data_IF_387209711881
#
_entry.id   IF_387209711881
#
_cell.length_a   1.000
_cell.length_b   1.000
_cell.length_c   1.000
_cell.angle_alpha   90.00
_cell.angle_beta   90.00
_cell.angle_gamma   90.00
#
_symmetry.space_group_name_H-M   'P 1'
#
loop_
_entity.id
_entity.type
_entity.pdbx_description
1 polymer ?
#
# COMPACT_ATOMS: atom_id res chain seq x y z
N UNK A 1 -15.92 10.68 -8.21
CA UNK A 1 -15.57 9.38 -9.12
C UNK A 1 -16.43 8.62 -8.27
N UNK A 2 -17.36 8.08 -9.02
CA UNK A 2 -18.02 6.13 -8.56
C UNK A 2 -17.54 5.46 -9.13
N UNK A 3 -16.69 4.59 -7.83
CA UNK A 3 -16.16 3.49 -8.15
C UNK A 3 -16.67 2.71 -8.53
N UNK A 4 -17.09 1.56 -9.88
CA UNK A 4 -17.45 -0.16 -9.49
C UNK A 4 -17.14 -0.79 -8.39
N UNK A 5 -17.36 -1.93 -8.21
CA UNK A 5 -18.01 -2.89 -7.50
C UNK A 5 -16.32 -3.59 -8.37
N UNK A 6 -16.01 -3.81 -9.47
CA UNK A 6 -15.05 -4.33 -9.62
C UNK A 6 -13.76 -3.65 -9.47
N UNK A 7 -14.01 -2.04 -9.29
CA UNK A 7 -12.52 -1.06 -9.34
C UNK A 7 -12.02 -1.50 -7.47
N UNK A 8 -12.97 -1.41 -6.49
CA UNK A 8 -12.72 -1.52 -5.51
C UNK A 8 -12.30 -2.95 -4.74
N UNK A 9 -12.69 -4.09 -5.62
CA UNK A 9 -12.32 -5.38 -5.71
C UNK A 9 -10.70 -5.48 -6.17
N UNK A 10 -10.59 -4.52 -7.31
CA UNK A 10 -9.15 -4.76 -7.82
C UNK A 10 -7.91 -3.87 -6.81
N UNK A 11 -8.40 -3.19 -6.04
CA UNK A 11 -7.79 -1.98 -5.36
C UNK A 11 -7.63 -2.70 -3.82
N UNK A 12 -8.68 -3.23 -3.39
CA UNK A 12 -8.47 -4.12 -1.87
C UNK A 12 -7.33 -5.30 -2.12
N UNK A 13 -7.57 -6.47 -3.58
CA UNK A 13 -6.32 -6.98 -4.03
C UNK A 13 -4.84 -6.51 -3.78
N UNK A 14 -4.80 -5.73 -4.96
CA UNK A 14 -3.57 -4.81 -4.74
C UNK A 14 -3.22 -4.39 -3.42
N UNK A 15 -3.73 -3.80 -2.82
CA UNK A 15 -3.76 -3.31 -1.19
C UNK A 15 -3.29 -4.50 -0.40
N UNK A 16 -4.11 -5.68 -0.35
CA UNK A 16 -3.84 -6.77 0.64
C UNK A 16 -2.48 -7.70 0.30
N UNK A 17 -2.35 -7.97 -0.94
CA UNK A 17 -1.27 -8.62 -1.68
C UNK A 17 -0.05 -8.17 -1.93
N UNK A 18 -0.03 -6.54 -2.31
CA UNK A 18 1.21 -5.66 -2.14
C UNK A 18 1.84 -5.78 -1.01
N UNK A 19 0.55 -5.12 0.27
CA UNK A 19 1.22 -5.26 1.16
C UNK A 19 1.82 -6.05 1.79
N UNK A 20 0.94 -7.23 1.91
CA UNK A 20 1.72 -8.11 2.76
C UNK A 20 2.95 -8.27 2.38
N UNK A 21 3.11 -8.96 0.82
CA UNK A 21 4.52 -9.12 0.13
C UNK A 21 5.45 -7.90 0.64
N UNK A 22 5.15 -6.93 0.16
CA UNK A 22 6.35 -5.94 1.03
C UNK A 22 6.54 -5.83 2.61
N UNK A 23 5.09 -6.25 3.25
CA UNK A 23 5.54 -6.13 4.48
C UNK A 23 6.55 -7.51 5.12
N UNK A 24 6.82 -8.10 4.69
CA UNK A 24 7.61 -9.55 4.78
C UNK A 24 8.89 -9.83 4.09
N UNK A 25 9.13 -8.80 2.78
CA UNK A 25 10.49 -8.39 2.27
C UNK A 25 11.02 -7.38 2.90
N UNK A 26 10.19 -6.13 4.10
CA UNK A 26 11.03 -5.52 4.79
C UNK A 26 11.01 -4.28 4.28
N UNK A 27 10.80 -3.90 3.06
CA UNK A 27 11.30 -3.03 1.89
C UNK A 27 9.71 -1.86 2.37
N UNK A 28 8.72 -1.67 2.85
CA UNK A 28 7.62 -0.98 3.54
C UNK A 28 6.41 -0.78 2.33
N UNK A 29 5.14 -1.10 2.28
CA UNK A 29 3.94 -1.78 1.87
C UNK A 29 4.06 -1.01 0.68
N UNK A 30 4.26 0.90 -0.10
CA UNK A 30 4.37 1.53 -0.81
C UNK A 30 5.49 1.14 -2.34
N UNK A 31 6.16 0.52 -2.36
CA UNK A 31 7.57 0.48 -2.90
C UNK A 31 6.71 -0.84 -4.21
N UNK A 32 6.23 -1.87 -3.50
CA UNK A 32 5.36 -2.76 -4.40
C UNK A 32 4.20 -2.52 -4.90
N UNK A 33 3.37 -1.90 -4.07
CA UNK A 33 1.85 -1.26 -4.47
C UNK A 33 2.09 0.32 -5.61
N UNK A 34 3.01 0.75 -5.35
CA UNK A 34 3.21 2.45 -6.46
C UNK A 34 2.88 1.86 -8.08
N UNK A 35 3.96 0.83 -8.37
CA UNK A 35 3.82 0.23 -10.00
C UNK A 35 2.27 -0.89 -9.90
N UNK A 36 1.89 -1.45 -8.91
CA UNK A 36 0.40 -2.01 -9.19
C UNK A 36 -0.98 -1.13 -9.45
N UNK A 37 -0.52 0.07 -8.45
CA UNK A 37 -1.33 0.92 -8.55
C UNK A 37 -1.02 1.37 -10.11
N UNK A 38 -0.24 2.01 -10.56
CA UNK A 38 -0.19 2.37 -11.82
C UNK A 38 -0.84 1.72 -13.40
N UNK A 39 -0.15 0.50 -12.78
CA UNK A 39 -0.28 -0.39 -13.97
C UNK A 39 -1.40 -1.08 -14.27
N UNK A 40 -1.89 -1.69 -12.86
CA UNK A 40 -2.69 -2.81 -12.62
C UNK A 40 -4.38 -2.30 -13.22
N UNK A 41 -4.40 -1.37 -12.85
CA UNK A 41 -6.16 -0.74 -13.04
C UNK A 41 -6.16 -0.47 -14.71
N UNK A 42 -5.03 0.39 -14.93
CA UNK A 42 -5.55 0.36 -16.73
C UNK A 42 -5.31 -0.53 -17.47
N UNK A 43 -4.64 -1.46 -17.14
CA UNK A 43 -4.41 -3.06 -17.53
C UNK A 43 -5.63 -3.59 -17.80
N UNK A 44 -6.77 -3.38 -16.25
CA UNK A 44 -7.75 -4.22 -16.75
C UNK A 44 -9.34 -3.03 -16.69
N UNK A 45 -8.65 -2.19 -17.62
CA UNK A 45 -9.61 -1.18 -18.26
C UNK A 45 -10.29 -0.37 -17.28
N UNK A 46 -10.36 -0.39 -16.29
CA UNK A 46 -10.44 0.30 -14.96
C UNK A 46 -9.74 2.01 -15.42
N UNK A 47 -10.15 3.09 -14.01
CA UNK A 47 -9.57 4.37 -13.55
C UNK A 47 -7.74 4.03 -13.66
N UNK A 48 -7.41 5.06 -14.29
CA UNK A 48 -5.67 5.36 -14.56
C UNK A 48 -5.48 6.02 -13.15
N UNK A 49 -4.80 6.10 -12.24
CA UNK A 49 -3.70 7.00 -11.34
C UNK A 49 -2.87 7.36 -11.79
N UNK A 50 -3.00 8.79 -11.74
CA UNK A 50 -1.70 9.74 -11.73
C UNK A 50 -0.78 9.27 -10.97
N UNK A 51 0.46 9.26 -11.14
CA UNK A 51 1.99 9.35 -10.26
C UNK A 51 1.71 10.06 -9.04
N UNK A 52 1.03 11.65 -9.60
CA UNK A 52 0.54 12.37 -7.83
C UNK A 52 -0.35 11.43 -6.92
N UNK A 53 -1.71 11.28 -7.43
CA UNK A 53 -2.74 10.26 -6.53
C UNK A 53 -2.15 8.88 -6.40
N UNK A 54 -1.38 7.97 -6.82
CA UNK A 54 -0.48 6.70 -6.20
C UNK A 54 0.49 7.37 -5.07
N UNK A 55 1.19 8.33 -5.00
CA UNK A 55 2.09 9.17 -4.71
C UNK A 55 1.24 9.42 -3.29
N UNK A 56 0.09 9.85 -3.34
CA UNK A 56 -0.60 10.30 -2.16
C UNK A 56 -1.26 9.33 -1.25
N UNK A 57 -1.92 8.14 -2.15
CA UNK A 57 -2.20 6.68 -1.17
C UNK A 57 -1.21 6.25 -0.47
N UNK A 58 0.32 6.32 -1.44
CA UNK A 58 1.58 5.33 -0.81
C UNK A 58 1.48 6.28 0.37
N UNK A 59 1.94 7.50 0.83
CA UNK A 59 2.56 8.50 1.90
C UNK A 59 1.05 8.23 2.58
N UNK A 60 0.25 8.11 2.72
CA UNK A 60 -0.93 7.67 4.08
C UNK A 60 -0.81 6.20 4.21
N UNK A 61 -0.43 4.96 3.47
CA UNK A 61 -0.50 3.65 3.94
C UNK A 61 0.46 3.53 4.18
N UNK A 62 1.64 3.87 4.10
CA UNK A 62 3.10 4.29 5.05
C UNK A 62 3.09 4.62 6.17
N UNK A 63 2.61 6.00 6.66
CA UNK A 63 2.26 6.59 7.63
C UNK A 63 1.80 5.37 8.47
N UNK A 64 0.12 4.88 8.31
CA UNK A 64 -0.26 3.86 9.00
C UNK A 64 0.22 2.55 9.28
N UNK A 65 1.16 2.28 8.08
CA UNK A 65 1.81 0.74 8.47
C UNK A 65 3.08 1.07 9.41
N UNK A 66 3.62 2.03 9.05
CA UNK A 66 4.92 2.41 10.00
C UNK A 66 4.23 3.00 11.54
N UNK A 67 3.51 3.24 11.47
CA UNK A 67 2.98 3.58 12.99
C UNK A 67 2.16 2.36 13.76
N UNK A 68 1.54 1.47 12.60
CA UNK A 68 1.41 0.05 13.12
C UNK A 68 2.35 -0.91 13.50
N UNK A 69 3.59 -0.75 12.77
CA UNK A 69 4.51 -1.60 12.85
C UNK A 69 5.33 -1.34 14.24
N UNK A 70 5.41 0.05 14.76
CA UNK A 70 5.99 0.34 15.73
C UNK A 70 5.16 0.25 17.44
N UNK A 71 3.62 0.46 17.04
CA UNK A 71 3.05 0.06 18.22
C UNK A 71 2.98 -1.24 18.21
N UNK A 72 3.39 -2.30 17.23
CA UNK A 72 3.30 -3.96 17.04
C UNK A 72 4.38 -4.31 18.16
N UNK A 73 5.69 -3.40 17.53
CA UNK A 73 7.04 -4.13 17.77
C UNK A 73 7.50 -3.19 19.34
N UNK A 74 6.52 -2.04 20.17
CA UNK A 74 6.94 -1.25 21.19
C UNK A 74 7.46 -2.29 21.99
N UNK A 75 6.97 -3.44 21.96
CA UNK A 75 6.98 -3.82 23.70
C UNK A 75 7.99 -5.44 23.57
N UNK A 76 8.59 -5.74 22.14
CA UNK A 76 8.78 -6.63 22.04
C UNK A 76 10.77 -6.68 21.80
N UNK A 77 10.98 -5.84 22.44
CA UNK A 77 12.68 -4.98 22.24
C UNK A 77 13.21 -4.81 21.04
N UNK A 78 12.47 -5.18 20.20
CA UNK A 78 12.76 -4.94 19.02
C UNK A 78 13.15 -3.22 17.97
N UNK A 79 12.99 -2.64 19.23
CA UNK A 79 12.78 -1.10 18.94
C UNK A 79 14.32 -0.25 19.77
N UNK A 80 15.52 -0.12 18.94
CA UNK A 80 16.66 0.63 19.36
C UNK A 80 15.56 1.97 20.13
N UNK A 81 15.90 2.13 21.35
CA UNK A 81 15.45 3.14 22.23
C UNK A 81 16.40 4.45 22.70
N UNK A 82 17.62 4.82 22.30
CA UNK A 82 18.36 5.27 22.46
C UNK A 82 17.79 6.68 22.02
#
# INVERSE_FOLDING_TARGET
MEFSAGEVVTLFLIGAVGSMISGMVGIGGSIVKYPMLLYIPPLLGLTAFTAQEVSAISAVQVFFATLAGMLAFRKGGYIHKE
#
